data_IF_784052320700
#
_entry.id   IF_784052320700
#
_cell.length_a   1.000
_cell.length_b   1.000
_cell.length_c   1.000
_cell.angle_alpha   90.00
_cell.angle_beta   90.00
_cell.angle_gamma   90.00
#
_symmetry.space_group_name_H-M   'P 1'
#
loop_
_entity.id
_entity.type
_entity.pdbx_description
1 polymer ?
#
# COMPACT_ATOMS: atom_id res chain seq x y z
N UNK A 1 -14.32 -2.55 20.57
CA UNK A 1 -14.93 -2.77 18.95
C UNK A 1 -13.48 -3.76 18.43
N UNK A 2 -13.69 -4.56 17.70
CA UNK A 2 -13.25 -5.79 16.95
C UNK A 2 -12.46 -5.19 15.15
N UNK A 3 -11.66 -5.04 14.95
CA UNK A 3 -10.96 -4.67 13.61
C UNK A 3 -10.36 -6.13 13.47
N UNK A 4 -10.26 -5.84 12.01
CA UNK A 4 -8.95 -7.25 11.49
C UNK A 4 -8.48 -6.97 10.62
N UNK A 5 -7.36 -7.68 10.38
CA UNK A 5 -6.57 -7.62 8.87
C UNK A 5 -6.86 -8.82 8.40
N UNK A 6 -7.13 -9.09 7.31
CA UNK A 6 -7.87 -10.17 5.97
C UNK A 6 -6.13 -10.25 5.01
N UNK A 7 -5.71 -11.51 5.23
CA UNK A 7 -4.95 -11.34 3.78
C UNK A 7 -3.93 -12.80 3.98
N UNK A 8 -3.01 -13.07 3.20
CA UNK A 8 -1.96 -14.49 3.35
C UNK A 8 -0.69 -14.68 2.33
N UNK A 9 0.17 -14.74 3.13
CA UNK A 9 0.40 -14.99 4.56
C UNK A 9 0.58 -13.41 4.93
N UNK A 10 0.26 -13.52 6.61
CA UNK A 10 0.23 -11.55 6.98
C UNK A 10 0.99 -12.05 8.53
N UNK A 11 1.37 -13.54 8.60
CA UNK A 11 2.01 -13.29 10.45
C UNK A 11 3.33 -12.12 10.25
N UNK A 12 3.56 -11.44 9.43
CA UNK A 12 4.46 -10.44 9.56
C UNK A 12 4.00 -8.94 9.38
N UNK A 13 2.88 -8.87 9.53
CA UNK A 13 2.15 -7.75 9.72
C UNK A 13 2.45 -7.05 10.78
N UNK A 14 2.39 -5.56 10.48
CA UNK A 14 2.65 -4.64 11.36
C UNK A 14 1.63 -4.02 11.77
N UNK A 15 0.91 -4.07 10.75
CA UNK A 15 -1.03 -3.25 11.34
C UNK A 15 -1.31 -3.81 12.69
N UNK A 16 -1.48 -4.87 13.01
CA UNK A 16 -1.92 -4.89 14.54
C UNK A 16 -1.02 -4.57 15.15
N UNK A 17 0.05 -4.33 15.48
CA UNK A 17 1.07 -3.41 16.76
C UNK A 17 0.71 -2.09 16.53
N UNK A 18 0.70 -1.50 15.16
CA UNK A 18 0.15 -0.26 14.84
C UNK A 18 -1.02 0.51 15.65
N UNK A 19 -1.88 -0.28 15.20
CA UNK A 19 -3.06 -0.22 15.52
C UNK A 19 -3.48 -0.29 17.09
N UNK A 20 -3.14 -1.24 17.68
CA UNK A 20 -3.28 -1.97 19.01
C UNK A 20 -2.55 -0.41 19.41
N UNK A 21 -1.34 0.28 19.07
CA UNK A 21 -0.83 0.99 19.89
C UNK A 21 -1.69 2.33 19.82
N UNK A 22 -2.23 2.69 18.85
CA UNK A 22 -3.20 3.72 18.50
C UNK A 22 -3.95 4.04 19.17
N UNK A 23 -4.96 2.67 19.60
CA UNK A 23 -6.16 2.12 20.09
C UNK A 23 -5.91 2.71 21.60
N UNK A 24 -4.87 2.13 21.94
CA UNK A 24 -4.13 2.13 23.60
C UNK A 24 -3.90 3.92 23.74
N UNK A 25 -3.08 4.41 22.65
CA UNK A 25 -2.58 5.74 22.72
C UNK A 25 -3.81 7.03 22.90
N UNK A 26 -4.43 6.31 22.47
CA UNK A 26 -5.85 7.36 22.25
C UNK A 26 -7.50 6.88 22.97
N UNK A 27 -7.03 6.04 23.69
CA UNK A 27 -8.13 5.82 24.70
C UNK A 27 -9.03 5.21 23.94
N UNK A 28 -9.31 4.51 23.14
CA UNK A 28 -9.92 3.70 22.38
C UNK A 28 -9.77 2.11 22.82
N UNK A 29 -11.58 1.94 23.09
CA UNK A 29 -11.21 0.56 23.13
C UNK A 29 -11.74 -0.11 22.28
N UNK A 30 -10.92 -0.78 22.16
CA UNK A 30 -10.89 -1.50 20.58
C UNK A 30 -9.78 -2.62 20.53
N UNK A 31 -9.69 -3.65 19.99
CA UNK A 31 -8.60 -4.21 19.29
C UNK A 31 -8.70 -4.77 18.29
N UNK A 32 -7.34 -5.04 17.40
CA UNK A 32 -6.84 -5.51 15.92
C UNK A 32 -6.21 -6.50 16.28
N UNK A 33 -6.85 -7.67 15.27
CA UNK A 33 -6.27 -9.10 15.36
C UNK A 33 -5.79 -9.38 13.75
N UNK A 34 -5.11 -10.41 13.22
CA UNK A 34 -4.76 -10.60 12.39
C UNK A 34 -5.05 -12.23 11.73
N UNK A 35 -6.17 -11.98 10.63
CA UNK A 35 -6.48 -13.44 9.89
C UNK A 35 -5.93 -13.89 8.88
N UNK A 36 -5.18 -14.66 9.32
CA UNK A 36 -4.65 -15.41 8.01
C UNK A 36 -5.70 -16.36 6.98
N UNK A 37 -5.96 -16.03 5.82
CA UNK A 37 -6.90 -16.45 5.03
C UNK A 37 -6.77 -16.76 3.74
N UNK A 38 -5.95 -18.10 3.32
CA UNK A 38 -5.71 -18.46 2.12
C UNK A 38 -7.11 -18.07 1.27
N UNK A 39 -8.03 -18.03 0.93
CA UNK A 39 -9.14 -17.76 0.58
C UNK A 39 -10.02 -17.16 0.90
N UNK A 40 -11.14 -16.73 0.38
CA UNK A 40 -12.32 -15.66 1.00
C UNK A 40 -13.35 -16.74 1.10
N UNK A 41 -13.35 -17.82 1.20
CA UNK A 41 -15.03 -19.05 1.26
C UNK A 41 -15.41 -18.82 2.50
N UNK A 42 -14.05 -18.40 3.55
CA UNK A 42 -14.95 -18.02 5.07
C UNK A 42 -15.25 -16.63 5.56
N UNK A 43 -15.02 -16.09 4.21
CA UNK A 43 -15.15 -14.35 4.70
C UNK A 43 -16.70 -14.13 5.25
N UNK A 44 -17.97 -14.85 4.33
CA UNK A 44 -19.22 -14.40 4.87
C UNK A 44 -19.47 -15.10 6.20
N UNK A 45 -18.85 -16.24 6.60
CA UNK A 45 -18.83 -16.56 8.05
C UNK A 45 -18.64 -15.65 9.26
N UNK A 46 -17.04 -14.90 8.59
CA UNK A 46 -16.62 -13.82 9.68
C UNK A 46 -18.00 -13.12 9.75
N UNK A 47 -18.22 -11.83 8.56
CA UNK A 47 -19.00 -11.22 8.22
C UNK A 47 -20.25 -11.78 9.51
N UNK A 48 -21.01 -12.72 9.18
CA UNK A 48 -22.43 -13.39 9.89
C UNK A 48 -21.94 -13.45 11.46
N UNK A 49 -20.88 -13.51 11.89
CA UNK A 49 -20.74 -13.77 12.97
C UNK A 49 -21.20 -12.15 13.85
N UNK A 50 -20.91 -10.98 13.48
CA UNK A 50 -21.50 -9.61 13.97
C UNK A 50 -20.38 -9.51 14.77
N UNK A 51 -19.44 -10.16 15.01
CA UNK A 51 -18.13 -9.98 16.00
C UNK A 51 -16.94 -8.65 15.47
N UNK A 52 -17.13 -8.05 13.91
CA UNK A 52 -15.85 -7.26 13.83
C UNK A 52 -17.00 -6.02 13.29
N UNK A 53 -16.67 -5.22 13.64
CA UNK A 53 -16.88 -3.56 13.27
C UNK A 53 -15.81 -3.23 11.77
N UNK A 54 -15.34 -4.24 11.57
CA UNK A 54 -14.53 -3.08 10.02
C UNK A 54 -13.23 -4.55 9.88
N UNK A 55 -12.72 -4.41 8.67
CA UNK A 55 -11.79 -5.23 8.12
C UNK A 55 -10.65 -4.40 7.51
N UNK A 56 -9.07 -4.42 7.64
CA UNK A 56 -8.53 -4.19 6.49
C UNK A 56 -8.47 -5.52 5.80
N UNK A 57 -8.07 -5.31 4.55
CA UNK A 57 -7.83 -6.40 3.36
C UNK A 57 -6.48 -6.02 2.59
N UNK A 58 -5.37 -6.94 2.44
CA UNK A 58 -4.08 -7.11 2.11
C UNK A 58 -4.22 -8.17 0.94
N UNK A 59 -2.80 -8.70 0.43
CA UNK A 59 -2.45 -9.49 -0.47
C UNK A 59 -2.83 -11.05 -0.41
N UNK A 60 -3.74 -11.74 -1.12
CA UNK A 60 -3.83 -11.25 -2.47
C UNK A 60 -5.40 -10.86 -2.37
N UNK A 61 -5.91 -10.79 -1.72
CA UNK A 61 -7.71 -10.10 -1.72
C UNK A 61 -7.67 -9.31 -1.84
N UNK A 62 -7.06 -7.75 -2.56
CA UNK A 62 -7.48 -6.84 -2.45
C UNK A 62 -8.40 -6.27 -3.45
N UNK A 63 -8.37 -7.26 -4.84
CA UNK A 63 -9.34 -7.43 -5.60
C UNK A 63 -10.98 -8.09 -5.55
N UNK A 64 -10.12 -9.97 -5.34
CA UNK A 64 -10.98 -10.83 -5.38
C UNK A 64 -12.44 -10.40 -3.86
N UNK A 65 -12.42 -9.75 -3.05
CA UNK A 65 -12.45 -9.13 -1.92
C UNK A 65 -14.10 -8.31 -2.38
N UNK A 66 -14.01 -7.77 -3.75
CA UNK A 66 -15.13 -6.74 -4.24
C UNK A 66 -16.50 -7.62 -4.38
N UNK A 67 -16.48 -8.96 -5.06
CA UNK A 67 -18.02 -9.55 -5.33
C UNK A 67 -18.49 -9.71 -3.90
N UNK A 68 -17.84 -9.66 -3.08
CA UNK A 68 -18.49 -9.69 -1.70
C UNK A 68 -19.08 -8.40 -0.78
N UNK A 69 -18.76 -7.66 -1.19
CA UNK A 69 -19.30 -6.08 -0.64
C UNK A 69 -20.45 -5.53 -1.87
N UNK A 70 -20.91 -4.63 -0.36
CA UNK A 70 -22.59 -4.22 -1.17
C UNK A 70 -22.42 -2.76 -1.74
N UNK A 71 -21.08 -1.95 -1.55
CA UNK A 71 -20.64 -0.95 -2.10
C UNK A 71 -19.09 -0.62 -2.13
N UNK A 72 -19.11 0.20 -2.86
CA UNK A 72 -17.50 0.47 -3.28
C UNK A 72 -17.66 2.79 -3.02
N UNK A 73 -16.53 3.09 -2.15
CA UNK A 73 -16.16 4.50 -2.16
C UNK A 73 -15.95 4.87 -4.00
N UNK A 74 -16.03 6.12 -4.56
CA UNK A 74 -15.46 6.03 -5.40
C UNK A 74 -13.90 6.14 -6.11
N UNK A 75 -13.37 6.42 -5.15
CA UNK A 75 -11.55 5.69 -5.13
C UNK A 75 -11.69 4.01 -5.61
N UNK A 76 -12.38 3.49 -4.46
CA UNK A 76 -12.05 1.95 -4.32
C UNK A 76 -12.55 1.34 -5.82
N UNK A 77 -13.79 2.33 -6.04
CA UNK A 77 -14.50 1.49 -7.60
C UNK A 77 -12.92 1.84 -8.75
N UNK A 78 -12.80 3.24 -8.46
CA UNK A 78 -11.80 3.68 -9.95
C UNK A 78 -9.91 2.97 -9.43
N UNK A 79 -9.90 2.72 -8.67
CA UNK A 79 -8.74 1.84 -8.43
C UNK A 79 -8.89 0.40 -8.99
N UNK A 80 -10.42 -0.09 -8.44
CA UNK A 80 -10.68 -1.53 -8.66
C UNK A 80 -9.64 -2.21 -7.34
N UNK A 81 -9.49 -1.87 -6.43
CA UNK A 81 -8.88 -2.69 -4.99
C UNK A 81 -9.50 -1.90 -3.53
N UNK A 82 -9.57 -3.39 -3.10
CA UNK A 82 -10.12 -2.58 -1.98
C UNK A 82 -9.08 -3.25 -0.76
N UNK A 83 -8.76 -2.45 -0.10
CA UNK A 83 -7.88 -2.65 1.14
C UNK A 83 -8.68 -2.01 2.71
N UNK A 84 -9.68 -1.25 2.71
CA UNK A 84 -10.73 -1.65 3.77
C UNK A 84 -12.10 -1.71 3.80
N UNK A 85 -12.75 -2.23 4.83
CA UNK A 85 -14.19 -2.74 4.76
C UNK A 85 -14.69 -1.73 5.99
N UNK A 86 -15.67 -0.74 5.71
CA UNK A 86 -16.35 -0.22 6.76
C UNK A 86 -17.69 -0.92 6.46
N UNK A 87 -18.36 -1.55 7.75
CA UNK A 87 -19.54 -2.22 8.05
C UNK A 87 -20.28 -0.64 8.81
N UNK A 88 -21.46 -0.75 7.32
CA UNK A 88 -22.24 0.32 8.56
C UNK A 88 -23.67 -0.07 7.78
N UNK A 89 -24.76 0.05 8.76
CA UNK A 89 -26.46 0.08 8.48
C UNK A 89 -26.44 -1.17 7.62
N UNK A 90 -25.57 -2.44 8.08
CA UNK A 90 -25.61 -3.77 7.84
C UNK A 90 -25.18 -3.73 6.62
N UNK A 91 -24.44 -2.83 5.99
CA UNK A 91 -23.61 -3.07 4.48
C UNK A 91 -22.00 -3.04 4.50
N UNK A 92 -21.67 -3.28 3.77
CA UNK A 92 -20.49 -3.71 3.61
C UNK A 92 -20.00 -3.02 2.41
N UNK A 93 -18.90 -1.78 2.64
CA UNK A 93 -18.26 -0.84 2.23
C UNK A 93 -16.81 -0.62 2.09
N UNK A 94 -17.18 -0.71 0.51
CA UNK A 94 -15.17 -0.93 -0.02
C UNK A 94 -14.62 0.37 0.24
N UNK A 95 -13.16 0.50 0.46
CA UNK A 95 -12.70 2.01 0.46
C UNK A 95 -10.98 1.46 0.04
N UNK A 96 -10.30 2.23 -0.63
CA UNK A 96 -8.83 2.40 -0.63
C UNK A 96 -8.00 3.88 -0.05
N UNK A 97 -7.68 2.97 1.13
CA UNK A 97 -6.81 3.94 2.08
C UNK A 97 -5.67 4.23 1.55
N UNK A 98 -4.64 3.11 0.96
CA UNK A 98 -3.60 3.25 -0.24
C UNK A 98 -3.35 4.49 -0.76
N UNK A 99 -4.45 5.25 -1.71
CA UNK A 99 -4.33 6.16 -2.03
C UNK A 99 -3.90 7.44 -1.32
N UNK A 100 -4.71 7.18 -0.28
CA UNK A 100 -4.41 8.62 1.06
C UNK A 100 -3.16 8.64 1.16
N UNK A 101 -2.17 7.08 1.64
CA UNK A 101 -1.27 6.43 2.06
C UNK A 101 0.27 7.24 1.41
N UNK A 102 0.06 6.72 0.04
CA UNK A 102 0.57 6.87 -0.72
C UNK A 102 0.47 8.61 -1.24
N UNK A 103 -0.03 9.39 -1.53
CA UNK A 103 -0.74 10.69 -1.55
C UNK A 103 0.40 11.46 -0.74
N UNK A 104 -0.03 11.08 0.63
CA UNK A 104 0.24 11.96 1.64
C UNK A 104 1.71 12.10 1.84
N UNK A 105 2.46 11.00 1.63
CA UNK A 105 3.85 10.35 1.56
C UNK A 105 4.67 10.46 0.11
N UNK A 106 4.27 11.04 -0.62
CA UNK A 106 4.87 10.86 -1.59
C UNK A 106 5.02 12.37 -2.69
N UNK A 107 3.88 13.16 -2.48
CA UNK A 107 3.62 14.60 -2.33
C UNK A 107 4.62 15.64 -2.31
N UNK A 108 4.87 15.63 -0.64
CA UNK A 108 6.20 16.27 -0.59
C UNK A 108 7.15 16.03 -0.80
N UNK A 109 7.48 14.82 -1.19
CA UNK A 109 8.77 14.90 -1.64
C UNK A 109 9.40 15.26 -3.60
N UNK A 110 8.20 15.82 -3.75
CA UNK A 110 7.97 16.25 -5.29
C UNK A 110 9.11 17.58 -5.58
N UNK A 111 9.90 17.25 -6.46
CA UNK A 111 10.50 18.63 -7.01
C UNK A 111 10.07 19.01 -8.36
N UNK A 112 10.04 20.00 -8.62
CA UNK A 112 10.10 20.88 -10.32
C UNK A 112 10.82 19.80 -11.51
N UNK A 113 11.53 18.83 -10.86
CA UNK A 113 12.42 18.37 -12.14
C UNK A 113 11.66 16.59 -12.19
N UNK A 114 10.78 16.62 -11.25
CA UNK A 114 10.06 15.24 -11.22
C UNK A 114 8.94 15.27 -12.41
N UNK A 115 9.43 14.96 -13.51
CA UNK A 115 7.99 15.14 -14.29
C UNK A 115 7.57 14.49 -15.19
N UNK A 116 8.32 12.86 -14.63
CA UNK A 116 7.56 11.28 -14.94
C UNK A 116 7.82 10.09 -14.15
N UNK A 117 7.33 9.14 -14.25
CA UNK A 117 7.69 8.13 -13.19
C UNK A 117 7.65 6.50 -13.78
N UNK A 118 8.34 6.23 -13.34
CA UNK A 118 8.35 4.13 -13.64
C UNK A 118 7.75 3.84 -12.68
N UNK A 119 6.71 2.60 -12.85
CA UNK A 119 6.29 1.55 -11.83
C UNK A 119 6.56 0.21 -11.88
N UNK A 120 7.07 0.01 -11.12
CA UNK A 120 7.80 -1.59 -11.22
C UNK A 120 7.12 -2.35 -10.13
N UNK A 121 6.00 -3.10 -10.99
CA UNK A 121 5.12 -4.08 -10.55
C UNK A 121 3.44 -3.62 -11.33
N UNK A 122 2.63 -4.62 -10.93
CA UNK A 122 1.20 -4.68 -11.42
C UNK A 122 0.20 -5.06 -10.54
N UNK A 123 0.63 -4.93 -8.78
CA UNK A 123 -0.15 -5.82 -7.70
C UNK A 123 -1.32 -4.54 -7.36
N UNK A 124 -1.86 -4.78 -6.86
CA UNK A 124 -2.89 -3.89 -5.94
C UNK A 124 -2.30 -2.70 -5.78
N UNK A 125 -1.17 -2.63 -4.74
CA UNK A 125 -0.69 -1.75 -4.16
C UNK A 125 0.11 -0.51 -5.66
N UNK A 126 0.11 -0.96 -6.97
CA UNK A 126 0.26 -0.03 -7.68
C UNK A 126 -0.72 0.37 -8.43
N UNK A 127 -1.83 0.09 -8.46
CA UNK A 127 -2.84 0.75 -8.94
C UNK A 127 -3.74 2.45 -8.21
N UNK A 128 -3.40 2.27 -6.74
CA UNK A 128 -3.39 3.01 -6.02
C UNK A 128 -2.15 4.00 -6.54
N UNK A 129 -1.05 3.76 -7.06
CA UNK A 129 -0.02 4.28 -6.82
C UNK A 129 -0.48 5.03 -7.99
N UNK A 130 -0.61 4.43 -9.55
CA UNK A 130 -1.32 4.84 -10.68
C UNK A 130 -2.82 5.94 -10.67
N UNK A 131 -3.15 5.73 -9.72
CA UNK A 131 -4.37 6.35 -9.82
C UNK A 131 -3.71 8.23 -9.20
N UNK A 132 -2.99 7.49 -7.87
CA UNK A 132 -2.22 9.34 -7.56
C UNK A 132 -1.47 10.00 -8.68
N UNK A 133 -0.58 9.10 -9.48
CA UNK A 133 0.36 9.53 -10.50
C UNK A 133 -0.49 10.03 -11.46
N UNK A 134 -2.25 9.76 -12.03
CA UNK A 134 -2.85 10.30 -12.72
C UNK A 134 -3.56 11.69 -12.41
N UNK A 135 -3.98 11.70 -10.86
CA UNK A 135 -4.77 13.25 -10.17
C UNK A 135 -3.49 13.65 -9.97
N UNK A 136 -2.10 13.82 -10.01
CA UNK A 136 -1.14 14.44 -9.47
C UNK A 136 -0.56 15.30 -11.35
N UNK A 137 -0.92 14.60 -12.18
CA UNK A 137 -1.17 14.80 -13.98
C UNK A 137 0.61 14.63 -14.27
N UNK A 138 1.41 13.53 -13.38
CA UNK A 138 2.68 13.16 -13.58
C UNK A 138 2.44 11.46 -14.38
N UNK A 139 3.20 11.74 -15.66
CA UNK A 139 3.13 10.83 -16.86
C UNK A 139 3.29 9.71 -16.11
N UNK A 140 3.37 8.50 -16.49
CA UNK A 140 4.43 7.21 -16.11
C UNK A 140 3.88 6.20 -16.93
N UNK A 141 5.31 4.76 -16.78
CA UNK A 141 5.43 4.00 -17.75
C UNK A 141 5.46 3.07 -16.71
N UNK A 142 4.31 1.77 -16.73
CA UNK A 142 4.14 0.88 -15.92
C UNK A 142 5.19 -0.11 -16.37
N UNK A 143 6.37 -0.87 -15.47
CA UNK A 143 6.72 -1.83 -15.79
C UNK A 143 6.67 -3.61 -15.52
N UNK A 144 6.16 -4.15 -16.17
CA UNK A 144 6.43 -5.57 -15.67
C UNK A 144 7.14 -6.79 -15.38
N UNK A 145 7.70 -7.84 -14.97
CA UNK A 145 8.72 -8.71 -14.72
C UNK A 145 9.70 -9.13 -16.08
N UNK A 146 8.59 -9.07 -17.13
CA UNK A 146 8.94 -9.65 -18.59
C UNK A 146 9.59 -8.42 -19.12
N UNK A 147 9.95 -7.21 -19.35
CA UNK A 147 9.91 -5.93 -19.90
C UNK A 147 11.01 -5.33 -19.36
N UNK A 148 11.41 -5.66 -18.11
CA UNK A 148 12.96 -5.06 -17.59
C UNK A 148 14.34 -5.12 -18.96
N UNK A 149 14.21 -4.48 -19.98
CA UNK A 149 15.32 -4.05 -20.08
C UNK A 149 15.71 -2.47 -19.31
N UNK A 150 16.69 -2.97 -18.01
CA UNK A 150 16.61 -1.99 -17.54
C UNK A 150 17.84 -0.85 -17.37
N UNK A 151 18.16 -0.62 -18.72
CA UNK A 151 19.12 0.57 -19.11
C UNK A 151 18.29 1.76 -19.75
N UNK A 152 17.71 1.34 -19.73
CA UNK A 152 16.79 2.66 -20.22
C UNK A 152 15.53 3.36 -19.32
N UNK A 153 15.59 2.43 -18.09
CA UNK A 153 14.60 2.91 -16.92
C UNK A 153 14.96 4.53 -16.19
N UNK A 154 16.29 4.13 -15.64
CA UNK A 154 17.07 5.64 -14.98
C UNK A 154 17.14 6.50 -15.75
N UNK A 155 17.31 6.82 -16.90
CA UNK A 155 18.03 7.24 -18.00
C UNK A 155 16.04 8.58 -18.27
N UNK A 156 14.85 7.73 -17.92
CA UNK A 156 14.02 8.20 -18.69
C UNK A 156 12.89 8.70 -17.61
N UNK A 157 13.09 8.30 -16.11
CA UNK A 157 12.00 8.69 -15.30
C UNK A 157 12.79 9.04 -13.99
N UNK A 158 12.76 10.26 -13.62
CA UNK A 158 13.02 10.68 -12.45
C UNK A 158 12.68 10.12 -11.09
N UNK A 159 11.61 9.99 -11.24
CA UNK A 159 10.63 8.98 -10.44
C UNK A 159 10.65 7.69 -10.49
N UNK A 160 11.67 6.35 -9.53
CA UNK A 160 11.32 5.24 -9.42
C UNK A 160 10.58 4.87 -8.35
N UNK A 161 9.19 3.91 -9.04
CA UNK A 161 8.61 3.32 -7.28
C UNK A 161 8.61 1.82 -7.85
N UNK A 162 9.18 1.38 -6.77
CA UNK A 162 8.91 -0.45 -6.43
C UNK A 162 7.68 -0.61 -5.51
N UNK A 163 6.59 -1.09 -6.44
CA UNK A 163 5.24 -2.26 -5.67
C UNK A 163 5.49 -3.52 -5.61
N UNK A 164 6.46 -4.17 -6.30
CA UNK A 164 7.16 -5.51 -6.06
C UNK A 164 7.69 -5.67 -4.91
N UNK A 165 7.29 -6.88 -4.15
CA UNK A 165 7.76 -8.05 -3.23
C UNK A 165 9.44 -7.57 -2.98
N UNK A 166 10.11 -7.43 -3.95
CA UNK A 166 11.61 -7.30 -4.19
C UNK A 166 12.80 -6.34 -2.90
N UNK A 167 13.04 -6.99 -2.30
CA UNK A 167 13.71 -6.58 -0.93
C UNK A 167 13.06 -6.95 -0.17
N UNK A 168 11.94 -7.15 0.58
CA UNK A 168 11.06 -7.58 1.30
C UNK A 168 11.52 -8.84 2.30
N UNK A 169 11.42 -8.95 3.42
CA UNK A 169 11.53 -9.92 4.12
C UNK A 169 11.14 -11.40 3.94
N UNK A 170 11.41 -12.55 3.52
CA UNK A 170 12.78 -13.21 4.07
C UNK A 170 14.15 -12.85 2.98
N UNK A 171 13.48 -12.05 1.25
CA UNK A 171 14.58 -12.28 0.94
C UNK A 171 15.25 -10.97 -0.03
N UNK A 172 15.48 -10.24 1.48
CA UNK A 172 16.04 -8.97 1.74
C UNK A 172 17.58 -8.67 0.48
N UNK A 173 18.11 -9.55 0.03
CA UNK A 173 19.43 -9.41 -1.24
C UNK A 173 18.93 -9.61 -2.27
N UNK A 174 17.38 -9.05 -2.74
CA UNK A 174 16.93 -9.00 -3.82
C UNK A 174 16.17 -7.47 -4.34
N UNK A 175 16.78 -7.24 -5.56
CA UNK A 175 15.88 -5.74 -5.56
C UNK A 175 15.50 -5.82 -7.17
N UNK A 176 14.93 -4.43 -7.77
CA UNK A 176 14.41 -4.05 -9.24
C UNK A 176 15.78 -4.24 -9.87
N UNK A 177 15.70 -4.93 -10.89
CA UNK A 177 16.62 -4.49 -11.54
C UNK A 177 17.39 -3.68 -12.59
N UNK A 178 17.27 -2.55 -12.37
CA UNK A 178 17.48 -1.38 -12.99
C UNK A 178 18.90 -0.71 -12.63
N UNK A 179 19.28 -0.04 -13.80
CA UNK A 179 20.67 0.62 -14.00
C UNK A 179 21.34 1.73 -12.59
N UNK A 180 21.76 1.36 -11.59
CA UNK A 180 21.72 1.95 -10.45
C UNK A 180 22.51 2.85 -10.86
N UNK A 181 24.24 2.71 -11.85
CA UNK A 181 24.94 3.84 -11.76
C UNK A 181 24.52 4.93 -13.01
N UNK A 182 23.30 4.65 -13.21
CA UNK A 182 22.62 6.19 -14.04
C UNK A 182 21.89 7.18 -12.98
N UNK A 183 21.85 6.36 -11.89
CA UNK A 183 20.71 7.53 -10.41
C UNK A 183 21.75 8.50 -10.54
N UNK A 184 21.21 9.66 -10.24
CA UNK A 184 21.78 10.93 -9.36
C UNK A 184 21.07 11.58 -8.29
N UNK A 185 21.01 12.67 -8.01
CA UNK A 185 20.42 13.45 -6.76
C UNK A 185 19.08 14.36 -7.52
N UNK A 186 18.99 13.74 -8.28
CA UNK A 186 17.71 14.03 -9.08
C UNK A 186 16.59 13.34 -8.96
N UNK A 187 16.99 12.08 -8.53
CA UNK A 187 16.21 11.05 -8.98
C UNK A 187 15.29 10.76 -7.11
N UNK A 188 14.41 10.55 -7.46
CA UNK A 188 13.30 9.82 -6.19
C UNK A 188 13.43 8.55 -6.19
N UNK A 189 13.46 7.75 -5.37
CA UNK A 189 13.44 6.14 -4.78
C UNK A 189 12.45 6.31 -3.78
N UNK A 190 11.41 5.45 -4.78
CA UNK A 190 9.98 4.88 -3.58
C UNK A 190 9.58 3.61 -3.53
N UNK A 191 10.10 3.15 -2.13
CA UNK A 191 9.89 1.89 -2.04
C UNK A 191 8.41 1.36 -1.60
N UNK A 192 7.60 0.62 -1.69
CA UNK A 192 6.30 0.57 -0.87
C UNK A 192 6.53 -1.03 0.04
N UNK A 193 8.11 -1.27 0.14
CA UNK A 193 8.62 -2.57 1.12
C UNK A 193 8.47 -1.31 2.21
N UNK A 194 8.63 -2.16 3.28
CA UNK A 194 8.68 -1.34 4.92
C UNK A 194 9.43 -2.39 5.56
N UNK A 195 9.97 -3.43 5.38
CA UNK A 195 10.17 -4.68 5.97
C UNK A 195 11.53 -5.04 5.37
N UNK A 196 12.89 -5.07 5.19
CA UNK A 196 13.30 -4.22 5.87
C UNK A 196 13.21 -2.77 6.04
N UNK A 197 13.34 -2.06 7.01
CA UNK A 197 13.80 -0.02 6.45
C UNK A 197 13.92 0.52 5.48
N UNK A 198 15.31 -0.30 5.61
CA UNK A 198 16.20 -0.13 4.07
C UNK A 198 16.68 -1.35 3.50
N UNK A 199 15.53 -1.13 2.09
CA UNK A 199 15.94 -2.01 0.90
C UNK A 199 17.02 -1.95 0.07
N UNK A 200 17.57 -3.05 -0.33
CA UNK A 200 18.47 -2.97 -1.36
C UNK A 200 18.64 -2.31 -2.38
N UNK A 201 17.32 -1.70 -2.54
CA UNK A 201 16.90 -0.80 -4.07
C UNK A 201 17.42 0.68 -3.07
N UNK A 202 16.51 0.93 -2.18
CA UNK A 202 17.09 2.10 -1.34
C UNK A 202 18.30 2.32 -1.61
N UNK A 203 19.09 1.47 -0.52
CA UNK A 203 20.42 1.55 -0.02
C UNK A 203 21.43 2.01 -1.60
N UNK A 204 20.44 1.06 -2.93
CA UNK A 204 21.50 1.58 -3.75
C UNK A 204 21.09 2.87 -4.52
N UNK A 205 19.91 3.27 -4.25
CA UNK A 205 19.89 4.82 -4.16
C UNK A 205 20.58 5.90 -3.16
N UNK A 206 20.78 5.65 -2.56
CA UNK A 206 21.55 6.17 -1.74
C UNK A 206 22.63 6.72 -1.91
N UNK A 207 23.35 5.29 -2.15
CA UNK A 207 25.35 5.38 -2.43
C UNK A 207 25.07 6.39 -4.13
N UNK A 208 23.96 6.43 -4.92
CA UNK A 208 23.71 7.71 -5.96
C UNK A 208 23.61 8.96 -5.48
N UNK A 209 23.27 9.60 -4.37
CA UNK A 209 22.79 10.44 -4.07
C UNK A 209 21.69 10.53 -4.05
N UNK A 210 20.65 9.83 -4.98
CA UNK A 210 18.82 9.78 -5.00
C UNK A 210 18.04 9.76 -3.39
N UNK A 211 17.00 10.90 -3.81
CA UNK A 211 16.50 10.97 -2.43
C UNK A 211 15.56 9.51 -2.60
N UNK A 212 15.76 8.66 -1.17
CA UNK A 212 14.50 7.84 -0.63
C UNK A 212 13.61 7.53 0.19
N UNK A 213 12.80 6.96 -0.35
CA UNK A 213 11.25 6.69 0.92
C UNK A 213 10.99 5.45 0.91
N UNK A 214 10.94 5.11 1.76
CA UNK A 214 10.35 3.34 2.46
C UNK A 214 8.77 3.57 2.71
N UNK A 215 8.02 2.48 2.60
CA UNK A 215 6.56 2.03 2.94
C UNK A 215 5.96 2.38 3.92
N UNK A 216 7.30 2.74 5.03
CA UNK A 216 6.61 2.70 6.41
C UNK A 216 5.65 3.50 6.60
N UNK A 217 5.66 5.21 5.93
CA UNK A 217 5.07 5.95 6.64
C UNK A 217 3.63 5.71 5.45
N UNK A 218 3.66 5.36 4.57
CA UNK A 218 2.64 5.10 3.90
C UNK A 218 2.00 3.72 4.29
N UNK A 219 2.05 3.20 5.24
CA UNK A 219 1.60 2.17 5.99
C UNK A 219 0.53 2.65 6.95
N UNK A 220 1.48 3.50 7.59
CA UNK A 220 0.83 4.78 8.69
C UNK A 220 -0.68 5.75 8.28
N UNK A 221 -0.05 6.31 7.51
CA UNK A 221 -1.13 6.72 7.00
C UNK A 221 -2.62 6.66 6.69
N UNK A 222 -2.38 5.27 5.87
CA UNK A 222 -3.18 4.05 5.32
C UNK A 222 -4.57 3.47 6.39
N UNK A 223 -3.38 3.76 7.49
CA UNK A 223 -3.83 2.85 8.73
C UNK A 223 -4.86 3.86 9.03
N UNK A 224 -4.24 5.03 9.81
CA UNK A 224 -4.70 5.93 10.23
C UNK A 224 -6.08 6.69 9.70
N UNK A 225 -6.05 6.63 8.13
CA UNK A 225 -7.36 6.44 7.65
C UNK A 225 -8.63 6.06 7.44
N UNK A 226 -7.86 4.24 7.48
CA UNK A 226 -8.57 2.99 7.92
C UNK A 226 -9.50 3.13 9.35
N UNK A 227 -8.79 3.84 10.28
CA UNK A 227 -9.26 4.02 11.65
C UNK A 227 -10.53 5.34 11.63
N UNK A 228 -10.12 6.61 10.85
CA UNK A 228 -11.38 7.79 10.70
C UNK A 228 -12.68 6.70 10.09
N UNK A 229 -12.22 6.11 8.59
CA UNK A 229 -13.35 5.58 8.33
C UNK A 229 -14.25 4.92 9.03
N UNK A 230 -13.56 3.83 10.01
CA UNK A 230 -14.53 2.78 10.92
C UNK A 230 -14.86 3.93 12.22
N UNK A 231 -13.86 4.47 12.88
CA UNK A 231 -14.65 5.70 13.64
C UNK A 231 -15.51 6.88 13.61
N UNK A 232 -15.61 7.49 12.33
CA UNK A 232 -17.05 8.01 12.17
C UNK A 232 -18.36 7.85 12.57
N UNK A 233 -18.51 6.53 12.05
CA UNK A 233 -20.37 6.26 12.47
C UNK A 233 -20.37 5.74 14.24
N UNK A 234 -19.19 6.23 15.21
CA UNK A 234 -19.29 5.80 16.78
C UNK A 234 -19.33 7.39 17.47
N UNK A 235 -19.33 8.02 16.76
CA UNK A 235 -19.83 9.06 17.09
C UNK A 235 -21.44 9.67 17.65
#
# INVERSE_FOLDING_TARGET
>A
MLFALIGHPISHSFSAQYLNARFKNEDIEAHYELIDMPDLAQFPDLVRSGKYNGFNVTIPHKKAIIPYLDELSPEAKAVGAVNVIEISNNKLIGHNTDIIGFHNTFTPLLKPYHTHAVILGTGGASQAVQYVLNKLNIPFQLITHTQLDTNTITQLAPIIINTTPLGMHPNTDTAPNINYNQLTDKHLLYDLVYNPTETKFLRLGTQHGATIQNGLAMLHSQADEALKIWLKNTQ
#
